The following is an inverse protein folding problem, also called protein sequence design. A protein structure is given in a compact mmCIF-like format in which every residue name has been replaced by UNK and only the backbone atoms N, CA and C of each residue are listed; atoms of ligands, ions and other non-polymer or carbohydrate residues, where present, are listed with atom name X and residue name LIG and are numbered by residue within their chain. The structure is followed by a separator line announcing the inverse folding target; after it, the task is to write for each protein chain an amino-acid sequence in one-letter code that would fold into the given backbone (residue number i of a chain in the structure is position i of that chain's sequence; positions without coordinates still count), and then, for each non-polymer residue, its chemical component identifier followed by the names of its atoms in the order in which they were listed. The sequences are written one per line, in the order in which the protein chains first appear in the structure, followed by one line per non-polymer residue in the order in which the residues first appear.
data_IF_229553644386
#
_entry.id   IF_229553644386
#
_cell.length_a   1.000
_cell.length_b   1.000
_cell.length_c   1.000
_cell.angle_alpha   90.00
_cell.angle_beta   90.00
_cell.angle_gamma   90.00
#
_symmetry.space_group_name_H-M   'P 1'
#
loop_
_entity.id
_entity.type
_entity.pdbx_description
1 polymer ?
#
# COMPACT_ATOMS: atom_id res chain seq x y z
N UNK A 1 -19.07 -0.59 6.77
CA UNK A 1 -17.24 -1.04 7.05
C UNK A 1 -16.78 -0.06 5.90
N UNK A 2 -16.05 0.81 5.95
CA UNK A 2 -15.39 1.67 4.53
C UNK A 2 -14.19 0.53 4.52
N UNK A 3 -14.72 0.11 3.21
CA UNK A 3 -13.87 -0.74 2.66
C UNK A 3 -12.48 -0.61 1.82
N UNK A 4 -12.03 0.75 2.03
CA UNK A 4 -11.12 1.43 2.02
C UNK A 4 -10.27 2.58 2.93
N UNK A 5 -9.68 1.81 3.41
CA UNK A 5 -8.09 2.50 4.03
C UNK A 5 -7.82 2.84 5.04
N UNK A 6 -6.64 2.35 5.87
CA UNK A 6 -6.37 2.36 7.30
C UNK A 6 -5.46 4.03 7.24
N UNK A 7 -6.62 4.82 6.49
CA UNK A 7 -5.86 6.10 6.25
C UNK A 7 -6.49 7.15 7.41
N UNK A 8 -5.40 7.61 8.51
CA UNK A 8 -5.94 8.74 9.04
C UNK A 8 -5.98 9.90 8.77
N UNK A 9 -6.91 11.23 8.72
CA UNK A 9 -6.71 12.49 8.27
C UNK A 9 -6.26 13.27 9.30
N UNK A 10 -4.81 13.19 9.34
CA UNK A 10 -4.24 14.14 10.10
C UNK A 10 -3.93 16.10 9.16
N UNK A 11 -3.84 16.97 9.90
CA UNK A 11 -3.52 18.32 9.27
C UNK A 11 -2.12 18.56 9.10
N UNK A 12 -1.18 18.04 9.26
CA UNK A 12 0.21 17.93 9.70
C UNK A 12 0.95 18.38 8.11
N UNK A 13 2.13 19.06 8.49
CA UNK A 13 3.23 19.62 6.81
C UNK A 13 3.05 18.21 6.31
N UNK A 14 3.48 17.46 7.13
CA UNK A 14 3.82 15.95 6.38
C UNK A 14 2.32 15.11 5.66
N UNK A 15 1.25 15.55 5.74
CA UNK A 15 0.05 15.27 4.99
C UNK A 15 -0.32 16.50 3.86
N UNK A 16 0.56 17.44 3.86
CA UNK A 16 0.08 18.26 2.65
C UNK A 16 0.95 18.24 1.79
N UNK A 17 1.86 17.49 1.70
CA UNK A 17 3.00 17.27 0.69
C UNK A 17 2.08 16.22 -0.60
N UNK A 18 2.37 15.99 -1.91
CA UNK A 18 1.81 15.38 -2.95
C UNK A 18 2.74 13.83 -2.93
N UNK A 19 1.93 12.84 -3.01
CA UNK A 19 2.39 11.59 -2.34
C UNK A 19 3.17 11.20 -3.41
N UNK A 20 3.42 11.29 -4.39
CA UNK A 20 4.53 11.07 -5.48
C UNK A 20 6.01 11.53 -4.53
N UNK A 21 6.15 12.71 -4.41
CA UNK A 21 6.94 13.50 -3.88
C UNK A 21 7.22 12.67 -2.16
N UNK A 22 6.38 12.62 -1.36
CA UNK A 22 6.83 11.53 -0.06
C UNK A 22 7.04 10.14 -0.88
N UNK A 23 6.71 9.19 -1.67
CA UNK A 23 7.77 8.11 -2.14
C UNK A 23 8.79 8.34 -2.76
N UNK A 24 9.51 9.30 -3.40
CA UNK A 24 10.56 9.54 -4.18
C UNK A 24 11.75 9.49 -2.35
N UNK A 25 11.08 10.77 -1.41
CA UNK A 25 11.89 11.15 -0.35
C UNK A 25 11.83 9.69 0.35
N UNK A 26 11.01 8.81 0.31
CA UNK A 26 10.46 7.70 1.48
C UNK A 26 12.09 6.81 0.46
N UNK A 27 12.16 6.67 -0.94
CA UNK A 27 13.07 5.98 -1.27
C UNK A 27 14.26 5.93 -1.49
N UNK A 28 14.44 7.70 -1.52
CA UNK A 28 16.26 8.19 -1.43
C UNK A 28 16.12 8.51 0.01
N UNK A 29 15.31 8.30 0.94
CA UNK A 29 16.23 8.26 2.54
C UNK A 29 16.07 7.00 3.14
N UNK A 30 15.45 5.72 2.54
CA UNK A 30 15.97 4.68 2.62
C UNK A 30 17.60 4.06 2.23
N UNK A 31 17.56 4.19 0.66
CA UNK A 31 18.59 4.46 0.09
C UNK A 31 19.99 4.89 1.15
N UNK A 32 19.76 6.39 1.66
CA UNK A 32 20.70 6.93 2.23
C UNK A 32 20.81 6.32 3.14
N UNK A 33 19.89 5.68 3.82
CA UNK A 33 20.27 5.30 5.26
C UNK A 33 20.72 4.02 5.33
N UNK A 34 20.76 2.89 4.10
CA UNK A 34 21.27 1.83 3.98
C UNK A 34 22.79 1.73 3.51
N UNK A 35 23.30 2.83 2.37
CA UNK A 35 24.56 3.05 2.24
C UNK A 35 25.14 3.75 3.46
N UNK A 36 24.98 4.53 3.86
CA UNK A 36 25.66 5.45 4.89
C UNK A 36 25.54 5.06 6.45
N UNK A 37 24.15 4.38 6.63
CA UNK A 37 24.69 3.34 8.18
C UNK A 37 25.30 2.25 8.49
N UNK A 38 26.53 2.56 8.22
CA UNK A 38 27.50 1.09 8.79
C UNK A 38 27.61 1.33 10.27
N UNK A 39 27.71 2.02 10.97
CA UNK A 39 27.77 2.38 12.55
C UNK A 39 26.39 2.52 13.70
N UNK A 40 26.76 1.92 14.54
CA UNK A 40 25.47 1.93 15.28
C UNK A 40 25.35 3.49 15.93
N UNK A 41 26.38 4.47 16.21
CA UNK A 41 25.96 5.68 16.12
C UNK A 41 25.38 6.39 14.59
N UNK A 42 25.41 6.15 13.82
CA UNK A 42 24.85 6.35 12.50
C UNK A 42 23.73 5.99 12.68
N UNK A 43 23.15 4.93 13.31
CA UNK A 43 21.82 4.41 13.22
C UNK A 43 20.86 4.81 14.28
N UNK A 44 21.49 5.34 15.98
CA UNK A 44 21.28 6.48 16.41
C UNK A 44 20.70 7.64 15.84
N UNK A 45 21.77 8.22 15.33
CA UNK A 45 21.51 9.43 14.94
C UNK A 45 19.76 9.74 13.18
N UNK A 46 20.16 8.38 12.73
CA UNK A 46 18.92 8.07 11.93
C UNK A 46 17.69 8.08 12.92
N UNK A 47 17.66 7.19 13.86
CA UNK A 47 16.74 6.71 14.62
C UNK A 47 15.80 8.35 15.18
N UNK A 48 16.95 9.04 15.78
CA UNK A 48 16.56 10.34 15.87
C UNK A 48 15.74 11.08 14.90
N UNK A 49 15.80 11.02 13.88
CA UNK A 49 15.58 11.83 12.63
C UNK A 49 14.04 11.63 12.59
N UNK A 50 14.50 9.71 12.07
CA UNK A 50 12.79 9.00 12.05
C UNK A 50 11.51 9.58 12.81
N UNK A 51 12.45 9.35 14.53
CA UNK A 51 11.63 10.05 15.87
C UNK A 51 10.70 11.44 15.16
N UNK A 52 11.55 12.14 14.80
CA UNK A 52 11.23 13.67 14.06
C UNK A 52 10.45 13.96 13.14
N UNK A 53 10.24 12.74 12.29
CA UNK A 53 9.51 12.20 11.54
C UNK A 53 7.84 12.21 11.71
N UNK A 54 7.95 11.35 12.76
CA UNK A 54 6.71 10.72 13.42
C UNK A 54 6.18 12.35 14.07
N UNK A 55 6.81 12.87 15.07
CA UNK A 55 6.68 13.62 16.01
C UNK A 55 5.80 15.00 14.84
N UNK A 56 6.57 15.43 13.72
CA UNK A 56 6.10 16.50 12.67
C UNK A 56 4.67 15.76 11.90
N UNK A 57 4.51 14.61 11.89
CA UNK A 57 3.27 13.70 10.99
C UNK A 57 2.35 13.42 12.56
N UNK A 58 2.32 14.18 13.58
CA UNK A 58 0.85 13.83 14.55
C UNK A 58 0.62 12.63 14.81
N UNK A 59 1.74 11.39 14.22
CA UNK A 59 1.32 9.98 14.80
C UNK A 59 1.04 9.61 16.32
N UNK A 60 0.13 8.98 16.65
CA UNK A 60 0.20 8.48 17.96
C UNK A 60 1.13 7.52 18.13
N UNK A 61 1.91 7.28 19.41
CA UNK A 61 2.95 6.23 18.99
C UNK A 61 2.32 4.34 19.41
N UNK A 62 0.84 5.31 19.28
CA UNK A 62 0.54 3.04 19.60
C UNK A 62 0.11 3.21 18.60
N UNK A 63 0.00 3.82 17.29
CA UNK A 63 0.07 3.25 15.32
C UNK A 63 1.44 2.60 15.38
N UNK A 64 2.24 3.51 15.69
CA UNK A 64 3.53 2.78 15.39
C UNK A 64 3.90 1.81 15.71
N UNK A 65 3.46 1.51 17.10
CA UNK A 65 3.81 0.11 17.50
C UNK A 65 3.29 -1.24 17.09
N UNK A 66 1.69 -1.05 16.34
CA UNK A 66 0.86 -1.55 16.38
C UNK A 66 1.29 -2.31 14.69
N UNK A 67 1.92 -1.04 13.53
CA UNK A 67 2.71 -1.50 12.49
C UNK A 67 3.94 -2.38 12.67
N UNK A 68 4.79 -2.02 13.74
CA UNK A 68 6.00 -2.59 14.18
C UNK A 68 6.05 -4.17 14.92
N UNK A 69 4.80 -4.26 15.33
CA UNK A 69 4.39 -5.75 16.40
C UNK A 69 4.73 -6.73 14.98
N UNK A 70 3.77 -6.86 13.97
CA UNK A 70 4.17 -7.93 13.09
C UNK A 70 5.89 -7.99 12.57
N UNK A 71 6.24 -7.28 12.46
CA UNK A 71 7.89 -6.80 12.06
C UNK A 71 8.90 -7.87 13.22
N UNK A 72 8.44 -7.84 14.50
CA UNK A 72 9.21 -8.53 15.55
C UNK A 72 9.48 -9.62 15.26
N UNK A 73 8.93 -10.65 14.91
CA UNK A 73 9.23 -12.18 13.95
C UNK A 73 9.85 -12.24 13.20
N UNK A 74 9.77 -10.97 12.46
CA UNK A 74 10.78 -11.04 10.98
C UNK A 74 12.25 -10.18 11.22
N UNK A 75 12.43 -9.73 12.34
CA UNK A 75 13.28 -8.92 12.34
C UNK A 75 14.13 -9.98 13.58
N UNK A 76 13.44 -10.45 15.01
CA UNK A 76 14.06 -11.63 15.51
C UNK A 76 14.73 -12.59 14.61
N UNK A 77 13.82 -12.96 14.06
CA UNK A 77 15.05 -13.86 12.97
C UNK A 77 16.09 -13.67 12.28
N UNK A 78 16.08 -12.48 11.42
CA UNK A 78 17.29 -12.04 10.76
C UNK A 78 18.42 -11.40 11.56
N UNK A 79 18.04 -10.77 13.01
CA UNK A 79 18.98 -11.18 14.03
C UNK A 79 19.43 -11.73 14.22
N UNK A 80 18.61 -13.06 15.21
CA UNK A 80 19.73 -13.94 15.31
C UNK A 80 20.63 -15.23 14.20
N UNK A 81 20.09 -14.87 12.65
CA UNK A 81 20.73 -15.05 11.36
C UNK A 81 21.85 -14.41 11.43
N UNK A 82 21.71 -13.23 11.34
CA UNK A 82 22.76 -12.15 11.48
C UNK A 82 24.11 -12.16 12.76
N UNK A 83 23.82 -12.24 13.69
CA UNK A 83 24.83 -12.99 14.38
C UNK A 83 25.81 -13.83 14.62
N UNK A 84 25.01 -14.96 13.61
CA UNK A 84 25.48 -16.31 13.78
C UNK A 84 26.84 -16.19 12.51
N UNK A 85 26.44 -15.59 11.57
CA UNK A 85 26.82 -15.33 10.43
C UNK A 85 27.95 -14.28 9.92
N UNK A 86 27.81 -13.30 10.50
CA UNK A 86 28.20 -11.98 10.69
C UNK A 86 29.10 -11.68 12.03
N UNK A 87 28.63 -10.81 12.86
CA UNK A 87 28.90 -10.10 14.42
C UNK A 87 27.90 -9.39 14.36
N UNK A 88 27.79 -9.06 15.79
CA UNK A 88 26.65 -8.49 16.83
C UNK A 88 25.97 -7.05 16.43
N UNK A 89 27.34 -6.16 15.89
CA UNK A 89 27.51 -4.70 15.54
C UNK A 89 26.74 -4.67 14.36
N UNK A 90 27.19 -5.64 13.49
CA UNK A 90 26.30 -5.26 12.17
C UNK A 90 24.83 -6.17 12.27
N UNK A 91 24.38 -7.27 13.13
CA UNK A 91 23.22 -7.19 13.13
C UNK A 91 22.41 -6.70 14.03
N UNK A 92 22.41 -5.24 14.71
CA UNK A 92 22.47 -4.13 15.17
C UNK A 92 22.06 -3.25 14.51
N UNK A 93 23.23 -2.56 13.09
CA UNK A 93 22.76 -2.38 12.06
C UNK A 93 21.34 -2.81 11.64
N UNK A 94 21.70 -3.78 11.24
CA UNK A 94 21.14 -4.38 9.78
C UNK A 94 19.34 -4.12 10.38
N UNK A 95 19.37 -4.90 11.44
CA UNK A 95 17.87 -5.04 11.96
C UNK A 95 17.22 -3.48 12.41
N UNK A 96 18.57 -3.00 12.75
CA UNK A 96 17.89 -1.32 12.72
C UNK A 96 17.27 -0.41 11.87
N UNK A 97 18.67 -0.14 10.73
CA UNK A 97 18.12 -0.30 9.37
C UNK A 97 16.87 -0.38 8.61
N UNK A 98 16.19 -1.86 9.03
CA UNK A 98 15.13 -2.57 8.41
C UNK A 98 14.22 -1.96 9.24
N UNK A 99 14.49 -2.13 10.76
CA UNK A 99 12.76 -1.38 11.38
C UNK A 99 13.10 0.27 11.30
N UNK A 100 13.48 0.83 10.81
CA UNK A 100 13.51 2.14 10.53
C UNK A 100 12.72 2.39 9.14
N UNK A 101 13.22 1.79 7.92
CA UNK A 101 12.53 1.56 6.74
C UNK A 101 11.29 1.49 6.78
N UNK A 102 10.85 0.52 7.80
CA UNK A 102 9.36 -0.39 7.70
C UNK A 102 8.38 1.20 8.56
N UNK A 103 9.19 1.65 9.89
CA UNK A 103 8.88 2.94 10.47
C UNK A 103 8.53 4.05 9.55
N UNK A 104 9.11 4.35 8.45
CA UNK A 104 9.39 5.42 7.65
C UNK A 104 8.16 5.40 6.72
N UNK A 105 8.03 4.19 6.04
CA UNK A 105 7.24 3.52 5.28
C UNK A 105 5.81 3.41 5.67
N UNK A 106 5.28 3.09 6.94
CA UNK A 106 4.16 3.19 7.74
C UNK A 106 3.84 4.61 7.91
N UNK A 107 4.85 5.56 8.33
CA UNK A 107 4.43 7.36 8.28
C UNK A 107 4.02 6.88 6.87
N UNK A 108 4.03 7.06 5.83
CA UNK A 108 3.62 7.46 4.18
C UNK A 108 2.45 6.85 4.01
N UNK A 109 2.54 5.28 4.51
CA UNK A 109 1.32 4.51 3.94
C UNK A 109 -0.29 5.38 5.41
N UNK A 110 0.08 5.82 6.21
CA UNK A 110 -0.67 6.33 7.41
C UNK A 110 -1.25 7.84 6.56
N UNK A 111 -0.15 8.43 6.36
CA UNK A 111 -1.02 10.06 5.78
C UNK A 111 -1.12 9.94 4.78
N UNK A 112 -1.35 9.00 3.64
CA UNK A 112 -1.50 9.06 2.40
C UNK A 112 -2.93 8.24 2.14
N UNK A 113 -3.81 9.03 1.16
CA UNK A 113 -4.40 8.12 0.88
C UNK A 113 -4.65 7.70 -0.15
N UNK A 114 -5.17 6.16 -0.70
CA UNK A 114 -4.71 5.18 -1.72
C UNK A 114 -5.28 6.38 -3.07
N UNK A 115 -6.52 6.92 -3.42
CA UNK A 115 -6.40 7.81 -4.37
C UNK A 115 -5.17 8.50 -4.69
N UNK A 116 -4.81 9.26 -3.58
CA UNK A 116 -3.59 9.65 -3.80
C UNK A 116 -2.12 9.47 -4.36
N UNK A 117 -2.77 7.88 -3.71
CA UNK A 117 -1.33 7.01 -4.30
C UNK A 117 -1.00 6.63 -5.55
N UNK A 118 -2.11 6.47 -6.24
CA UNK A 118 -2.22 5.86 -7.42
C UNK A 118 -2.74 7.28 -8.31
N UNK A 119 -2.77 8.52 -8.05
CA UNK A 119 -2.32 9.68 -8.85
C UNK A 119 -1.59 9.84 -8.15
N UNK A 120 -0.53 9.89 -8.30
CA UNK A 120 1.18 9.89 -8.17
C UNK A 120 1.84 8.64 -9.10
N UNK A 121 1.55 7.17 -8.73
CA UNK A 121 1.84 6.14 -9.26
C UNK A 121 1.75 6.62 -10.92
N UNK A 122 0.46 6.91 -11.44
CA UNK A 122 0.08 7.33 -12.90
C UNK A 122 1.14 8.29 -13.10
N UNK A 123 1.58 9.29 -12.56
CA UNK A 123 2.31 10.28 -12.92
C UNK A 123 3.82 10.46 -13.14
N UNK A 124 4.20 8.85 -11.56
CA UNK A 124 5.43 8.41 -12.24
C UNK A 124 5.66 7.74 -12.78
N UNK A 125 4.89 6.87 -13.83
CA UNK A 125 4.71 5.93 -15.05
C UNK A 125 4.49 6.98 -16.35
N UNK A 126 4.68 8.10 -16.34
CA UNK A 126 4.14 9.06 -17.27
C UNK A 126 5.77 9.04 -18.01
N UNK A 127 6.20 9.12 -17.37
CA UNK A 127 7.87 9.17 -18.39
C UNK A 127 8.21 8.38 -19.23
N UNK A 128 7.76 6.91 -18.91
CA UNK A 128 7.54 5.65 -19.50
C UNK A 128 6.76 5.50 -20.90
N UNK A 129 6.26 6.53 -21.04
CA UNK A 129 5.55 6.73 -22.15
C UNK A 129 5.94 7.06 -23.40
N UNK A 130 7.62 7.23 -23.35
CA UNK A 130 8.36 7.65 -24.15
C UNK A 130 8.45 6.16 -25.07
N UNK A 131 8.51 5.04 -24.40
CA UNK A 131 8.65 3.35 -25.12
C UNK A 131 7.56 2.96 -24.98
N UNK A 132 6.84 3.97 -25.57
CA UNK A 132 5.27 3.39 -26.61
C UNK A 132 4.10 3.20 -25.64
N UNK A 133 3.77 3.21 -24.28
CA UNK A 133 2.99 3.07 -23.16
C UNK A 133 2.30 3.70 -23.36
N UNK A 134 0.61 4.36 -23.72
CA UNK A 134 -0.09 5.64 -23.30
C UNK A 134 -0.87 5.81 -21.97
N UNK A 135 -0.32 6.65 -21.51
CA UNK A 135 -0.71 7.00 -20.56
C UNK A 135 -2.08 6.77 -20.06
N UNK A 136 -2.74 7.64 -20.82
CA UNK A 136 -4.58 7.70 -21.19
C UNK A 136 -5.18 6.46 -21.11
N UNK A 137 -4.50 5.36 -21.28
CA UNK A 137 -5.02 3.96 -21.41
C UNK A 137 -4.85 3.75 -20.16
N UNK A 138 -3.57 3.62 -19.24
CA UNK A 138 -3.54 3.22 -18.29
C UNK A 138 -3.87 3.60 -17.27
N UNK A 139 -4.87 5.41 -17.24
CA UNK A 139 -5.33 5.84 -16.25
C UNK A 139 -6.90 5.51 -16.31
N UNK A 140 -7.46 5.25 -17.61
CA UNK A 140 -8.49 4.57 -17.77
C UNK A 140 -8.90 3.32 -17.34
N UNK A 141 -7.67 2.54 -17.45
CA UNK A 141 -7.61 1.29 -16.83
C UNK A 141 -7.78 1.31 -15.41
N UNK A 142 -6.91 1.92 -14.69
CA UNK A 142 -7.16 2.29 -13.46
C UNK A 142 -8.46 3.05 -12.70
N UNK A 143 -8.90 3.81 -13.75
CA UNK A 143 -10.54 4.29 -13.42
C UNK A 143 -11.53 3.30 -13.04
N UNK A 144 -11.45 2.58 -14.32
CA UNK A 144 -12.38 1.95 -14.32
C UNK A 144 -11.96 0.35 -13.48
N UNK A 145 -10.65 0.01 -12.88
CA UNK A 145 -10.53 -0.91 -12.12
C UNK A 145 -10.91 -0.72 -10.68
N UNK A 146 -10.84 1.02 -10.05
CA UNK A 146 -11.08 1.64 -8.85
C UNK A 146 -12.36 1.36 -8.84
N UNK A 147 -13.17 1.96 -9.68
CA UNK A 147 -14.80 1.67 -9.83
C UNK A 147 -15.36 0.25 -10.26
N UNK A 148 -14.51 -0.45 -10.52
CA UNK A 148 -14.81 -1.60 -10.25
C UNK A 148 -15.03 -2.44 -9.03
N UNK A 149 -14.17 -2.32 -8.40
CA UNK A 149 -14.02 -2.54 -7.37
C UNK A 149 -15.23 -2.51 -6.05
N UNK A 150 -15.56 -1.48 -5.55
CA UNK A 150 -17.21 -1.18 -5.18
C UNK A 150 -17.95 -1.89 -5.85
N UNK A 151 -17.95 -2.18 -7.38
CA UNK A 151 -19.57 -2.81 -7.63
C UNK A 151 -19.14 -4.45 -7.93
N UNK A 152 -18.15 -5.02 -7.89
CA UNK A 152 -17.95 -5.89 -7.11
C UNK A 152 -18.71 -6.74 -6.01
N UNK A 153 -17.78 -5.76 -4.77
CA UNK A 153 -18.25 -6.12 -3.77
C UNK A 153 -19.76 -6.18 -3.70
N UNK A 154 -20.35 -5.10 -4.25
CA UNK A 154 -22.19 -4.99 -4.20
C UNK A 154 -22.67 -6.65 -4.91
N UNK A 155 -22.25 -6.83 -5.72
CA UNK A 155 -22.57 -8.17 -6.63
C UNK A 155 -22.38 -9.06 -5.87
N UNK A 156 -21.36 -9.41 -5.00
CA UNK A 156 -21.07 -10.26 -3.61
C UNK A 156 -21.98 -10.68 -3.04
N UNK A 157 -22.43 -9.04 -2.24
CA UNK A 157 -23.12 -8.62 -1.28
C UNK A 157 -24.65 -9.35 -1.56
N UNK A 158 -25.32 -9.25 -2.76
CA UNK A 158 -26.26 -9.63 -3.66
C UNK A 158 -26.67 -11.09 -3.82
N UNK A 159 -25.29 -11.22 -4.38
CA UNK A 159 -25.48 -13.03 -4.43
C UNK A 159 -25.67 -13.90 -3.31
N UNK A 160 -24.91 -13.40 -2.24
CA UNK A 160 -25.07 -13.59 -0.54
C UNK A 160 -26.63 -13.01 -0.36
N UNK A 161 -26.72 -12.43 -0.61
CA UNK A 161 -28.28 -12.39 0.14
C UNK A 161 -29.61 -13.40 -0.79
N UNK A 162 -29.50 -13.34 -1.62
CA UNK A 162 -30.18 -14.16 -2.51
C UNK A 162 -29.94 -15.53 -1.93
N UNK A 163 -28.99 -15.75 -1.88
CA UNK A 163 -28.14 -17.06 -1.12
C UNK A 163 -28.83 -17.57 0.15
N UNK A 164 -28.83 -16.52 1.06
CA UNK A 164 -29.84 -16.53 2.45
C UNK A 164 -31.23 -16.60 2.09
N UNK A 165 -32.04 -15.71 1.18
CA UNK A 165 -33.54 -15.90 1.07
C UNK A 165 -33.63 -17.46 0.43
N UNK A 166 -32.32 -18.63 0.00
CA UNK A 166 -32.57 -19.51 -0.59
C UNK A 166 -32.24 -20.77 0.69
N UNK A 167 -32.27 -20.32 1.67
CA UNK A 167 -31.63 -21.44 2.66
C UNK A 167 -30.38 -22.36 2.32
N UNK A 168 -29.97 -21.58 1.84
CA UNK A 168 -28.52 -22.63 1.56
C UNK A 168 -26.97 -22.12 2.20
N UNK A 169 -26.43 -23.23 2.89
CA UNK A 169 -25.59 -23.14 3.60
C UNK A 169 -24.26 -22.79 3.20
N UNK A 170 -23.26 -22.08 3.86
CA UNK A 170 -22.45 -21.78 3.34
C UNK A 170 -20.94 -22.52 2.98
N UNK A 171 -21.15 -22.85 1.78
CA UNK A 171 -20.33 -23.72 0.26
C UNK A 171 -19.24 -22.93 -0.37
N UNK A 172 -18.20 -22.54 -0.46
CA UNK A 172 -17.33 -21.95 -1.78
C UNK A 172 -17.90 -21.88 -3.05
N UNK A 173 -18.36 -23.40 -3.33
CA UNK A 173 -18.81 -23.42 -4.71
C UNK A 173 -20.59 -22.34 -5.35
N UNK A 174 -21.15 -22.42 -4.01
CA UNK A 174 -22.62 -21.66 -4.09
C UNK A 174 -22.03 -20.39 -4.24
N UNK A 175 -20.82 -19.89 -3.84
CA UNK A 175 -20.66 -18.69 -3.61
C UNK A 175 -19.60 -18.34 -4.97
N UNK A 176 -19.40 -18.84 -5.24
CA UNK A 176 -18.30 -18.59 -6.22
C UNK A 176 -18.42 -18.52 -7.65
N UNK A 177 -19.10 -19.65 -8.03
CA UNK A 177 -19.59 -19.66 -9.00
C UNK A 177 -20.94 -18.91 -9.94
N UNK A 178 -21.82 -18.66 -8.86
CA UNK A 178 -22.35 -17.13 -9.61
C UNK A 178 -22.07 -15.83 -9.21
N UNK A 179 -21.25 -15.74 -9.01
CA UNK A 179 -20.24 -14.25 -8.52
C UNK A 179 -19.40 -14.19 -9.62
N UNK A 180 -18.52 -15.40 -10.37
CA UNK A 180 -18.08 -15.11 -11.46
C UNK A 180 -18.98 -15.11 -12.61
N UNK A 181 -19.94 -15.96 -12.64
CA UNK A 181 -21.10 -15.52 -13.99
C UNK A 181 -21.99 -14.02 -13.49
N UNK A 182 -21.77 -13.10 -12.64
CA UNK A 182 -22.37 -12.16 -12.79
C UNK A 182 -21.69 -11.21 -13.05
N UNK A 183 -20.05 -11.30 -12.63
CA UNK A 183 -18.64 -10.53 -12.55
C UNK A 183 -18.17 -10.62 -14.29
N UNK A 184 -18.27 -11.35 -14.54
CA UNK A 184 -18.45 -11.81 -16.35
C UNK A 184 -19.46 -11.17 -17.63
N UNK A 185 -20.74 -11.59 -16.74
CA UNK A 185 -21.27 -10.54 -17.20
C UNK A 185 -21.85 -8.86 -17.15
N UNK A 186 -21.51 -8.34 -15.70
CA UNK A 186 -20.96 -6.80 -15.60
C UNK A 186 -19.88 -6.58 -16.62
N UNK A 187 -18.91 -7.33 -16.56
CA UNK A 187 -17.48 -7.63 -17.89
C UNK A 187 -18.00 -6.56 -19.26
N UNK A 188 -18.87 -8.03 -19.64
CA UNK A 188 -19.48 -7.92 -20.55
C UNK A 188 -20.12 -6.50 -21.45
N UNK A 189 -20.94 -6.16 -20.50
CA UNK A 189 -22.01 -4.91 -20.19
C UNK A 189 -20.77 -3.72 -19.69
N UNK A 190 -20.05 -3.65 -19.64
CA UNK A 190 -18.71 -2.66 -19.74
C UNK A 190 -18.29 -2.55 -21.24
N UNK A 191 -17.85 -3.48 -21.29
CA UNK A 191 -17.19 -3.47 -22.91
C UNK A 191 -18.05 -3.26 -24.01
N UNK A 192 -18.98 -3.74 -23.86
CA UNK A 192 -20.22 -2.84 -24.90
C UNK A 192 -20.06 -1.28 -24.79
N UNK A 193 -20.14 -0.72 -23.53
CA UNK A 193 -20.36 0.47 -23.25
C UNK A 193 -19.13 1.24 -23.52
N UNK A 194 -18.36 0.62 -23.52
CA UNK A 194 -16.95 1.36 -24.11
C UNK A 194 -16.64 1.47 -25.84
N UNK A 195 -16.99 0.11 -25.97
CA UNK A 195 -17.43 0.22 -27.71
C UNK A 195 -18.18 1.09 -28.05
N UNK A 196 -19.20 1.07 -27.69
CA UNK A 196 -20.42 1.99 -28.02
C UNK A 196 -19.51 3.35 -27.70
N UNK A 197 -18.85 4.10 -27.14
CA UNK A 197 -18.50 5.45 -26.95
C UNK A 197 -17.20 5.57 -27.67
N UNK A 198 -16.41 4.66 -28.89
CA UNK A 198 -15.50 5.04 -29.34
C UNK A 198 -13.58 4.54 -28.76
N UNK A 199 -14.08 4.15 -27.40
CA UNK A 199 -12.93 3.44 -26.84
C UNK A 199 -12.95 2.12 -27.21
N UNK A 200 -11.41 2.07 -28.20
CA UNK A 200 -11.07 0.87 -28.76
C UNK A 200 -9.54 0.47 -28.37
#
# INVERSE_FOLDING_TARGET
MSVLGIYRPGRSIVHRLPAGVKLVLLAVTILVMALFVTNPVRLALAAFAVIGVYGLAAIGPRAALQQLRPLVWVVGFVFVFQIIFTDWSRAVVVCGVLVLSVALAAVVTLTTKTTAMLAALTTMLTPLSRVGIKPSQIALAMALAIRAIPLMVEIIAQVDEARRARGLRFSPRVVVAPAVIATLHAADGFAESLTARGLD
#
